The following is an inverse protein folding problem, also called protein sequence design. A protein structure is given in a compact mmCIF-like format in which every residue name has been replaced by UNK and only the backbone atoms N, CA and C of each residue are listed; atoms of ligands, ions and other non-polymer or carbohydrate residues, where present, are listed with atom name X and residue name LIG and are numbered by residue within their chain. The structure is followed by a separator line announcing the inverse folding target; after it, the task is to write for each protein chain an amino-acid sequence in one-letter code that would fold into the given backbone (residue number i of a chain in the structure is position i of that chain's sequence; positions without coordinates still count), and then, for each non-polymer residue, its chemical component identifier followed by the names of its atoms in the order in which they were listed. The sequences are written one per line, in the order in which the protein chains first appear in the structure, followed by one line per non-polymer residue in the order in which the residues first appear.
data_IF_341359618151
#
_entry.id   IF_341359618151
#
_cell.length_a   1.000
_cell.length_b   1.000
_cell.length_c   1.000
_cell.angle_alpha   90.00
_cell.angle_beta   90.00
_cell.angle_gamma   90.00
#
_symmetry.space_group_name_H-M   'P 1'
#
loop_
_entity.id
_entity.type
_entity.pdbx_description
1 polymer ?
#
# COMPACT_ATOMS: atom_id res chain seq x y z
N UNK A 1 -4.29 -11.02 19.74
CA UNK A 1 -4.87 -11.49 18.81
C UNK A 1 -5.06 -10.38 17.80
N UNK A 2 -5.12 -8.77 17.81
CA UNK A 2 -4.97 -7.90 16.64
C UNK A 2 -3.77 -7.59 16.46
N UNK A 3 -2.56 -7.62 17.69
CA UNK A 3 -1.05 -7.82 17.31
C UNK A 3 -0.89 -8.84 16.12
N UNK A 4 -1.30 -10.14 16.19
CA UNK A 4 -1.00 -11.15 15.08
C UNK A 4 -2.02 -11.43 14.16
N UNK A 5 -2.71 -10.38 13.84
CA UNK A 5 -3.74 -10.07 12.43
C UNK A 5 -2.15 -8.52 11.91
N UNK A 6 -2.42 -7.70 12.49
CA UNK A 6 -1.23 -7.16 12.23
C UNK A 6 -0.05 -7.37 11.71
N UNK A 7 0.97 -8.37 12.29
CA UNK A 7 2.13 -8.86 12.28
C UNK A 7 1.69 -9.78 10.75
N UNK A 8 0.78 -10.78 10.83
CA UNK A 8 0.37 -11.29 9.62
C UNK A 8 -0.10 -10.67 8.55
N UNK A 9 -0.87 -9.58 8.83
CA UNK A 9 -0.81 -8.85 7.70
C UNK A 9 0.14 -8.08 7.19
N UNK A 10 1.31 -7.50 7.74
CA UNK A 10 2.82 -6.85 7.64
C UNK A 10 3.49 -7.87 6.95
N UNK A 11 3.09 -9.13 7.35
CA UNK A 11 4.46 -10.77 6.88
C UNK A 11 3.88 -10.55 5.62
N UNK A 12 2.02 -10.75 5.44
CA UNK A 12 1.82 -11.16 4.19
C UNK A 12 1.85 -10.25 2.88
N UNK A 13 2.11 -8.83 3.23
CA UNK A 13 2.32 -7.83 2.64
C UNK A 13 3.97 -7.76 2.22
N UNK A 14 4.74 -8.13 3.32
CA UNK A 14 6.28 -8.46 2.91
C UNK A 14 6.63 -9.59 2.38
N UNK A 15 5.70 -10.41 2.23
CA UNK A 15 5.35 -12.05 1.38
C UNK A 15 5.01 -11.97 0.35
N UNK A 16 3.94 -10.94 -0.10
CA UNK A 16 3.46 -10.60 -1.25
C UNK A 16 4.04 -10.22 -2.01
N UNK A 17 4.80 -8.79 -1.44
CA UNK A 17 5.54 -8.32 -2.38
C UNK A 17 7.18 -8.45 -2.81
N UNK A 18 7.68 -9.39 -2.85
CA UNK A 18 8.97 -10.24 -2.99
C UNK A 18 7.83 -11.58 -3.79
N UNK A 19 7.19 -12.05 -3.51
CA UNK A 19 6.27 -13.26 -4.14
C UNK A 19 5.76 -12.92 -5.81
N UNK A 20 5.29 -11.21 -5.86
CA UNK A 20 4.30 -10.44 -6.56
C UNK A 20 5.70 -10.23 -7.76
N UNK A 21 7.00 -9.83 -7.12
CA UNK A 21 8.15 -9.54 -7.63
C UNK A 21 9.03 -10.63 -8.35
N UNK A 22 8.64 -11.44 -7.58
CA UNK A 22 9.65 -13.28 -8.38
C UNK A 22 8.49 -13.51 -8.89
N UNK A 23 6.92 -13.34 -9.39
CA UNK A 23 6.22 -13.97 -10.71
C UNK A 23 6.61 -12.98 -11.76
N UNK A 24 6.52 -11.58 -11.06
CA UNK A 24 7.33 -10.47 -12.13
C UNK A 24 8.70 -10.91 -12.69
N UNK A 25 9.57 -11.17 -12.42
CA UNK A 25 11.17 -11.57 -12.50
C UNK A 25 10.65 -12.69 -13.82
N UNK A 26 10.17 -13.99 -13.05
CA UNK A 26 9.70 -15.24 -13.83
C UNK A 26 9.06 -14.64 -15.23
N UNK A 27 8.41 -14.39 -15.31
CA UNK A 27 7.66 -13.55 -16.26
C UNK A 27 8.54 -13.19 -17.16
N UNK A 28 9.45 -11.82 -16.99
CA UNK A 28 10.01 -11.52 -17.25
C UNK A 28 11.03 -12.63 -18.35
N UNK A 29 11.57 -12.85 -17.30
CA UNK A 29 12.83 -13.97 -17.80
C UNK A 29 12.43 -15.04 -18.67
N UNK A 30 10.98 -16.08 -18.40
CA UNK A 30 10.79 -16.95 -19.98
C UNK A 30 10.11 -16.40 -20.74
N UNK A 31 10.09 -15.03 -21.18
CA UNK A 31 9.71 -13.86 -22.28
C UNK A 31 11.31 -14.01 -22.54
N UNK A 32 12.21 -13.37 -22.14
CA UNK A 32 14.28 -13.01 -22.40
C UNK A 32 14.20 -14.57 -23.05
N UNK A 33 13.77 -15.50 -22.35
CA UNK A 33 14.71 -16.92 -23.02
C UNK A 33 13.61 -17.51 -24.85
N UNK A 34 12.88 -16.48 -25.63
CA UNK A 34 12.44 -17.20 -26.12
C UNK A 34 13.60 -16.50 -27.87
N UNK A 35 14.06 -15.25 -27.07
CA UNK A 35 15.21 -14.91 -28.46
C UNK A 35 14.64 -13.83 -28.97
N UNK A 36 15.71 -12.87 -30.27
CA UNK A 36 15.60 -11.69 -30.02
C UNK A 36 15.29 -10.83 -31.84
N UNK A 37 14.35 -10.06 -32.43
CA UNK A 37 15.21 -8.91 -32.17
C UNK A 37 13.82 -7.49 -31.52
N UNK A 38 13.72 -7.50 -30.53
CA UNK A 38 12.61 -6.48 -29.58
C UNK A 38 13.31 -5.74 -28.28
N UNK A 39 14.50 -6.34 -27.63
CA UNK A 39 14.58 -6.40 -25.82
C UNK A 39 15.14 -5.39 -25.48
N UNK A 40 15.62 -4.62 -26.19
CA UNK A 40 15.61 -2.94 -25.01
C UNK A 40 14.90 -2.58 -24.62
N UNK A 41 13.32 -2.66 -25.53
CA UNK A 41 12.28 -1.63 -25.60
C UNK A 41 11.38 -2.71 -24.54
N UNK A 42 11.07 -3.52 -24.21
CA UNK A 42 10.42 -4.39 -24.02
C UNK A 42 11.18 -4.65 -21.89
N UNK A 43 12.62 -4.51 -22.34
CA UNK A 43 12.77 -4.46 -20.98
C UNK A 43 12.91 -3.23 -20.18
N UNK A 44 13.11 -1.66 -21.24
CA UNK A 44 12.89 -0.57 -20.42
C UNK A 44 11.54 -0.59 -20.00
N UNK A 45 10.43 -1.31 -20.37
CA UNK A 45 9.05 -0.66 -19.75
C UNK A 45 8.47 -1.12 -18.94
N UNK A 46 9.49 -2.61 -19.04
CA UNK A 46 8.86 -3.75 -17.39
C UNK A 46 9.80 -2.75 -16.33
N UNK A 47 11.04 -2.34 -16.51
CA UNK A 47 11.57 -1.57 -15.29
C UNK A 47 10.73 -0.32 -14.99
N UNK A 48 9.98 0.36 -15.59
CA UNK A 48 9.39 1.60 -15.53
C UNK A 48 8.18 0.89 -14.78
N UNK A 49 7.65 -0.17 -14.98
CA UNK A 49 6.01 -0.45 -14.35
C UNK A 49 6.15 -1.05 -13.11
N UNK A 50 7.76 -1.56 -13.08
CA UNK A 50 7.79 -2.47 -11.77
C UNK A 50 8.06 -1.45 -10.74
N UNK A 51 9.39 -0.13 -11.03
CA UNK A 51 10.00 0.68 -10.17
C UNK A 51 8.40 1.34 -9.62
N UNK A 52 7.33 1.87 -10.65
CA UNK A 52 5.91 2.38 -10.45
C UNK A 52 5.20 1.53 -9.01
N UNK A 53 5.15 0.15 -9.54
CA UNK A 53 4.67 -1.07 -8.43
C UNK A 53 5.26 -0.72 -7.27
N UNK A 54 6.66 -1.00 -7.08
CA UNK A 54 7.36 -0.96 -5.62
C UNK A 54 7.16 0.48 -5.20
N UNK A 55 7.33 1.47 -5.74
CA UNK A 55 6.94 3.06 -5.08
C UNK A 55 5.89 3.37 -4.50
N UNK A 56 4.58 2.55 -5.40
CA UNK A 56 2.95 2.55 -5.16
C UNK A 56 3.10 2.06 -3.86
N UNK A 57 3.48 0.96 -3.25
CA UNK A 57 3.52 0.01 -2.32
C UNK A 57 4.16 0.93 -1.01
N UNK A 58 5.53 1.69 -1.59
CA UNK A 58 6.08 2.04 -0.33
C UNK A 58 4.93 3.50 0.26
N UNK A 59 4.90 4.14 -1.13
CA UNK A 59 3.83 5.14 -0.68
C UNK A 59 2.91 4.79 0.27
N UNK A 60 1.79 3.56 -0.18
CA UNK A 60 0.48 3.20 0.50
C UNK A 60 1.39 3.22 1.54
N UNK A 61 2.26 2.12 2.39
CA UNK A 61 2.29 1.94 3.42
C UNK A 61 3.31 3.02 4.00
N UNK A 62 3.77 4.51 3.56
CA UNK A 62 4.06 5.59 4.51
C UNK A 62 2.62 6.16 4.87
N UNK A 63 1.65 6.08 4.35
CA UNK A 63 0.62 7.26 4.05
C UNK A 63 -0.44 6.24 5.29
N UNK A 64 -0.50 5.30 5.01
CA UNK A 64 -1.16 3.94 6.21
C UNK A 64 -0.30 4.35 7.62
N UNK A 65 1.19 4.51 7.64
CA UNK A 65 1.50 4.73 8.88
C UNK A 65 1.85 6.55 9.21
N UNK A 66 1.44 7.41 7.80
CA UNK A 66 1.31 8.68 8.37
C UNK A 66 0.03 8.88 9.10
N UNK A 67 -0.86 9.09 8.88
CA UNK A 67 -2.47 8.73 9.02
C UNK A 67 -2.31 7.86 10.52
N UNK A 68 -1.85 6.84 11.19
CA UNK A 68 -1.98 5.82 12.50
C UNK A 68 -1.02 7.06 13.36
N UNK A 69 0.08 7.30 13.18
CA UNK A 69 1.02 8.38 14.15
C UNK A 69 0.45 9.66 13.87
N UNK A 70 0.21 10.32 13.02
CA UNK A 70 -1.25 11.56 13.52
C UNK A 70 -1.74 11.22 13.86
N UNK A 71 -2.80 10.21 14.09
CA UNK A 71 -4.34 10.42 15.36
C UNK A 71 -3.65 9.99 16.21
N UNK A 72 -2.54 8.71 16.21
CA UNK A 72 -1.69 8.77 17.53
C UNK A 72 -1.82 10.13 18.33
N UNK A 73 -0.74 10.74 17.47
CA UNK A 73 -0.64 12.30 18.22
C UNK A 73 -1.18 13.35 18.50
N UNK A 74 -2.62 13.05 17.72
CA UNK A 74 -3.67 14.18 18.11
C UNK A 74 -4.52 13.95 19.13
N UNK A 75 -4.69 12.59 19.56
CA UNK A 75 -5.35 11.88 20.59
C UNK A 75 -5.16 11.73 21.92
N UNK A 76 -3.26 11.77 21.75
CA UNK A 76 -2.49 11.26 22.99
C UNK A 76 -2.59 10.01 23.63
N UNK A 77 -2.74 9.01 22.38
CA UNK A 77 -3.02 8.06 22.41
C UNK A 77 -1.79 6.72 22.96
N UNK A 78 -1.88 5.96 23.21
CA UNK A 78 -0.92 4.67 23.31
C UNK A 78 -0.42 4.20 22.41
N UNK A 79 0.81 4.55 21.38
CA UNK A 79 1.13 2.94 20.81
C UNK A 79 1.20 1.71 21.13
N UNK A 80 1.18 1.24 20.03
CA UNK A 80 1.27 -0.57 20.18
C UNK A 80 3.11 -0.45 20.96
N UNK A 81 3.21 -0.88 21.71
CA UNK A 81 4.35 -1.54 22.52
C UNK A 81 5.63 -2.14 21.83
N UNK A 82 5.94 -1.21 20.64
CA UNK A 82 7.12 -1.79 20.27
C UNK A 82 8.47 -2.18 21.52
N UNK A 83 8.20 -3.29 21.85
CA UNK A 83 9.58 -3.85 22.91
C UNK A 83 11.10 -2.91 22.14
N UNK A 84 11.34 -1.71 22.77
CA UNK A 84 12.76 -1.18 22.07
C UNK A 84 13.51 -1.97 23.20
N UNK A 85 14.15 -3.06 22.39
CA UNK A 85 15.46 -3.00 22.88
C UNK A 85 16.89 -2.19 22.64
N UNK A 86 16.58 -1.81 23.61
CA UNK A 86 17.73 -0.57 23.90
C UNK A 86 17.61 -0.04 25.59
N UNK A 87 18.66 0.67 26.13
CA UNK A 87 18.97 1.14 27.25
C UNK A 87 18.08 1.92 27.87
N UNK A 88 17.88 2.93 26.65
CA UNK A 88 17.16 4.09 26.80
C UNK A 88 15.46 3.75 26.23
N UNK A 89 14.43 3.97 27.38
CA UNK A 89 12.91 3.82 27.60
C UNK A 89 12.36 5.33 27.12
N UNK A 90 12.16 5.38 25.72
CA UNK A 90 11.20 6.36 24.82
C UNK A 90 10.20 6.32 25.14
N UNK A 91 9.92 7.84 25.62
CA UNK A 91 8.14 8.22 25.74
C UNK A 91 7.07 7.65 24.52
N UNK A 92 6.31 6.90 24.74
CA UNK A 92 5.23 7.20 23.57
C UNK A 92 5.07 8.31 22.45
N UNK A 93 5.18 9.71 22.78
CA UNK A 93 5.62 10.64 22.22
C UNK A 93 6.28 10.39 21.35
N UNK A 94 7.69 10.14 21.88
CA UNK A 94 8.99 10.30 21.07
C UNK A 94 8.79 9.05 19.94
N UNK A 95 8.47 8.31 20.52
CA UNK A 95 8.36 7.11 19.56
C UNK A 95 7.13 7.46 18.27
N UNK A 96 5.94 8.16 18.70
CA UNK A 96 4.98 8.56 17.24
C UNK A 96 5.74 9.68 16.56
N UNK A 97 6.12 10.42 17.13
CA UNK A 97 7.33 11.73 16.33
C UNK A 97 8.02 11.05 15.23
N UNK A 98 8.96 9.76 15.74
CA UNK A 98 9.92 9.26 15.14
C UNK A 98 9.66 8.66 13.85
N UNK A 99 8.30 7.67 14.34
CA UNK A 99 7.40 6.88 13.27
C UNK A 99 7.03 7.66 12.10
N UNK A 100 6.23 9.02 13.06
CA UNK A 100 6.07 9.89 11.55
C UNK A 100 6.63 10.42 10.66
N UNK A 101 7.78 10.57 11.24
CA UNK A 101 8.97 11.45 10.72
C UNK A 101 9.45 10.72 9.36
N UNK A 102 10.14 9.19 10.01
CA UNK A 102 9.86 8.15 9.00
C UNK A 102 8.93 7.98 7.97
N UNK A 103 7.74 7.67 8.47
CA UNK A 103 6.83 7.55 7.53
C UNK A 103 6.33 8.63 6.83
N UNK A 104 6.39 10.30 7.14
CA UNK A 104 6.65 11.31 5.84
C UNK A 104 7.70 11.22 4.78
N UNK A 105 9.15 11.12 5.29
CA UNK A 105 10.32 10.89 4.49
C UNK A 105 9.96 9.77 3.53
N UNK A 106 9.42 8.57 4.05
CA UNK A 106 8.97 7.40 2.90
C UNK A 106 7.96 7.79 1.99
N UNK A 107 6.76 9.04 2.30
CA UNK A 107 6.31 9.10 1.51
C UNK A 107 6.54 10.22 0.97
N UNK A 108 7.63 11.29 1.03
CA UNK A 108 8.06 12.54 0.84
C UNK A 108 8.95 12.16 -0.63
N UNK A 109 9.74 10.76 -0.34
CA UNK A 109 10.63 9.98 -1.59
C UNK A 109 9.39 9.16 -2.55
N UNK A 110 8.58 8.48 -2.11
CA UNK A 110 7.93 7.47 -3.14
C UNK A 110 6.93 8.54 -3.81
N UNK A 111 6.38 9.04 -3.26
CA UNK A 111 5.10 9.96 -4.33
C UNK A 111 6.02 10.87 -5.44
N UNK A 112 6.72 11.13 -5.64
CA UNK A 112 7.22 11.73 -6.71
C UNK A 112 8.31 10.56 -7.51
N UNK A 113 8.52 9.65 -7.07
CA UNK A 113 9.44 8.10 -8.12
C UNK A 113 8.12 8.15 -8.50
N UNK A 114 6.94 7.52 -7.88
CA UNK A 114 5.71 6.89 -8.17
C UNK A 114 5.40 7.70 -9.39
N UNK A 115 4.79 9.01 -8.90
CA UNK A 115 4.47 9.75 -10.12
C UNK A 115 5.18 9.71 -11.52
N UNK A 116 6.60 10.08 -11.34
CA UNK A 116 7.03 10.09 -12.34
C UNK A 116 7.35 8.62 -13.09
N UNK A 117 7.73 7.25 -12.67
CA UNK A 117 7.67 6.14 -13.06
C UNK A 117 6.00 6.03 -13.88
N UNK A 118 4.98 6.14 -13.41
CA UNK A 118 3.60 5.97 -13.76
C UNK A 118 3.28 6.68 -14.88
N UNK A 119 3.61 8.21 -14.87
CA UNK A 119 2.99 8.91 -16.30
C UNK A 119 4.01 8.78 -16.97
N UNK A 120 5.42 8.28 -17.18
CA UNK A 120 6.10 7.86 -18.03
C UNK A 120 6.12 6.32 -18.83
N UNK A 121 6.01 5.39 -17.93
CA UNK A 121 5.06 4.27 -18.21
C UNK A 121 3.42 4.82 -18.99
N UNK A 122 2.79 5.57 -18.47
CA UNK A 122 1.53 6.13 -19.48
C UNK A 122 1.66 6.70 -20.68
N UNK A 123 2.56 7.59 -20.88
CA UNK A 123 2.99 8.45 -22.13
C UNK A 123 3.96 7.31 -22.93
N UNK A 124 4.46 6.42 -23.01
CA UNK A 124 5.00 5.01 -23.82
C UNK A 124 3.70 4.29 -24.17
N UNK A 125 2.78 4.11 -23.73
CA UNK A 125 1.33 2.81 -24.01
C UNK A 125 0.09 4.12 -25.09
N UNK A 126 0.16 5.23 -25.31
CA UNK A 126 -0.29 5.69 -26.49
C UNK A 126 -0.62 5.40 -27.59
N UNK A 127 0.54 4.22 -27.92
CA UNK A 127 0.31 3.52 -29.26
C UNK A 127 -0.30 2.23 -29.20
N UNK A 128 0.09 1.50 -28.32
CA UNK A 128 -0.13 0.44 -28.04
C UNK A 128 -0.36 -0.43 -26.71
N UNK A 129 -2.00 -0.85 -26.64
CA UNK A 129 -2.63 -1.33 -25.45
C UNK A 129 -1.85 -2.84 -24.90
N UNK A 130 -0.41 -2.42 -24.53
CA UNK A 130 0.06 -3.42 -24.48
C UNK A 130 -0.04 -4.65 -23.04
N UNK A 131 0.27 -6.09 -23.37
CA UNK A 131 -0.41 -6.93 -22.16
C UNK A 131 0.42 -6.53 -21.18
N UNK A 132 1.36 -5.84 -20.78
CA UNK A 132 2.18 -5.30 -19.82
C UNK A 132 1.87 -4.39 -18.63
N UNK A 133 0.99 -3.16 -19.45
CA UNK A 133 -0.01 -2.07 -19.04
C UNK A 133 -0.93 -2.53 -18.08
N UNK A 134 -1.52 -4.05 -18.94
CA UNK A 134 -2.85 -3.97 -18.04
C UNK A 134 -2.56 -5.13 -17.17
N UNK A 135 -1.21 -5.54 -16.92
CA UNK A 135 -0.77 -6.88 -15.59
C UNK A 135 -0.60 -6.04 -14.76
N UNK A 136 -0.13 -4.36 -14.99
CA UNK A 136 0.00 -3.96 -13.52
C UNK A 136 -1.29 -3.28 -13.64
N UNK A 137 -2.05 -2.88 -14.34
CA UNK A 137 -3.36 -2.31 -13.50
C UNK A 137 -3.96 -2.87 -12.68
N UNK A 138 -4.16 -4.34 -13.49
CA UNK A 138 -4.92 -5.24 -12.54
C UNK A 138 -3.96 -5.28 -11.15
N UNK A 139 -3.20 -5.92 -11.62
CA UNK A 139 -1.63 -5.82 -10.14
C UNK A 139 -2.37 -4.88 -9.10
N UNK A 140 -2.23 -3.74 -9.51
CA UNK A 140 -2.81 -2.45 -8.64
C UNK A 140 -4.08 -2.56 -8.02
N UNK A 141 -4.89 -2.83 -9.11
CA UNK A 141 -6.39 -3.09 -8.79
C UNK A 141 -6.66 -3.67 -7.40
N UNK A 142 -6.06 -5.19 -7.53
CA UNK A 142 -5.97 -6.03 -6.87
C UNK A 142 -5.28 -5.79 -5.79
N UNK A 143 -4.02 -5.25 -5.32
CA UNK A 143 -3.42 -4.44 -4.48
C UNK A 143 -4.38 -4.25 -3.80
N UNK A 144 -4.90 -2.67 -3.78
CA UNK A 144 -5.92 -1.64 -3.18
C UNK A 144 -7.44 -2.32 -2.97
N UNK A 145 -8.02 -3.71 -3.58
CA UNK A 145 -9.21 -3.96 -3.45
C UNK A 145 -8.96 -4.66 -2.03
N UNK A 146 -8.01 -6.01 -1.95
CA UNK A 146 -7.17 -6.29 -0.91
C UNK A 146 -7.18 -5.59 0.39
N UNK A 147 -6.29 -4.38 0.12
CA UNK A 147 -5.66 -3.82 1.16
C UNK A 147 -6.98 -2.63 1.71
N UNK A 148 -7.80 -2.47 0.66
CA UNK A 148 -9.43 -1.66 1.50
C UNK A 148 -9.74 -2.58 1.92
N UNK A 149 -10.30 -3.86 1.59
CA UNK A 149 -10.92 -4.63 2.30
C UNK A 149 -10.69 -5.16 3.82
N UNK A 150 -8.95 -5.18 3.73
CA UNK A 150 -8.56 -5.52 5.02
C UNK A 150 -8.64 -4.25 5.94
N UNK A 151 -8.23 -3.10 5.78
CA UNK A 151 -8.86 -1.95 6.52
C UNK A 151 -10.36 -1.73 6.77
N UNK A 152 -11.21 -1.67 6.05
CA UNK A 152 -12.68 -1.63 5.51
C UNK A 152 -13.10 -2.45 7.37
N UNK A 153 -12.76 -3.92 6.72
CA UNK A 153 -12.31 -5.31 7.74
C UNK A 153 -12.02 -4.62 9.50
N UNK A 154 -10.92 -3.90 9.72
CA UNK A 154 -10.64 -3.82 10.92
C UNK A 154 -11.52 -2.29 11.58
N UNK A 155 -11.95 -1.45 10.47
CA UNK A 155 -12.69 -0.45 10.69
C UNK A 155 -14.08 -0.82 11.31
N UNK A 156 -14.42 -1.89 10.66
CA UNK A 156 -15.70 -2.22 11.05
C UNK A 156 -15.92 -3.18 12.57
N UNK A 157 -14.84 -3.94 12.62
CA UNK A 157 -14.32 -4.81 13.61
C UNK A 157 -14.25 -3.79 15.07
N UNK A 158 -13.36 -2.34 14.87
CA UNK A 158 -13.37 -1.46 15.99
C UNK A 158 -14.56 -1.07 16.43
N UNK A 159 -15.42 -0.55 15.44
CA UNK A 159 -16.88 -0.40 15.24
C UNK A 159 -17.78 -1.19 16.81
N UNK A 160 -17.57 -2.69 16.27
CA UNK A 160 -18.36 -3.76 16.60
C UNK A 160 -17.72 -4.29 18.21
N UNK A 161 -16.28 -3.53 18.53
CA UNK A 161 -15.88 -3.56 20.19
C UNK A 161 -16.86 -2.92 21.01
N UNK A 162 -17.80 -1.97 20.59
CA UNK A 162 -18.12 -1.31 21.29
C UNK A 162 -20.11 -2.24 21.59
N UNK A 163 -20.36 -2.73 21.16
CA UNK A 163 -21.51 -3.21 21.36
C UNK A 163 -21.50 -4.53 22.24
N UNK A 164 -20.45 -4.87 21.92
CA UNK A 164 -19.85 -6.04 22.59
C UNK A 164 -19.06 -6.13 23.76
N UNK A 165 -19.17 -4.89 24.09
CA UNK A 165 -18.01 -4.52 25.50
C UNK A 165 -16.57 -4.25 25.89
N UNK A 166 -16.31 -4.99 24.61
CA UNK A 166 -14.82 -4.89 24.49
C UNK A 166 -13.82 -4.04 24.52
N UNK A 167 -14.45 -2.66 25.23
CA UNK A 167 -13.53 -1.34 25.63
C UNK A 167 -13.97 -1.22 26.49
N UNK A 168 -13.35 -0.66 27.78
CA UNK A 168 -13.97 0.32 28.78
C UNK A 168 -13.77 1.25 28.39
N UNK A 169 -15.25 2.36 28.04
CA UNK A 169 -14.90 3.71 27.70
C UNK A 169 -14.71 4.43 28.82
N UNK A 170 -15.54 4.20 30.25
CA UNK A 170 -14.90 4.79 31.24
C UNK A 170 -13.37 5.24 31.43
N UNK A 171 -12.26 4.31 30.96
CA UNK A 171 -10.98 3.85 30.79
C UNK A 171 -10.26 5.14 29.75
N UNK A 172 -9.87 6.44 29.87
CA UNK A 172 -9.82 7.47 29.20
C UNK A 172 -8.07 6.95 28.07
N UNK A 173 -7.28 5.89 28.31
CA UNK A 173 -6.75 5.81 27.14
C UNK A 173 -7.10 4.46 26.79
N UNK A 174 -8.08 3.41 26.99
CA UNK A 174 -9.01 2.83 25.89
C UNK A 174 -9.80 3.25 25.23
N UNK A 175 -10.25 4.16 25.20
CA UNK A 175 -11.50 5.09 24.52
C UNK A 175 -10.64 6.31 23.42
N UNK A 176 -9.33 6.88 23.75
CA UNK A 176 -8.48 7.34 22.98
C UNK A 176 -8.11 6.46 22.29
N UNK A 177 -7.29 5.14 22.60
CA UNK A 177 -6.86 3.61 21.98
C UNK A 177 -8.00 3.67 20.40
N UNK A 178 -9.29 2.96 20.75
CA UNK A 178 -10.50 2.65 20.24
C UNK A 178 -10.69 3.93 19.03
N UNK A 179 -10.77 5.42 19.44
CA UNK A 179 -10.89 6.64 18.52
C UNK A 179 -9.64 6.74 17.80
N UNK A 180 -8.53 5.97 18.02
CA UNK A 180 -7.55 6.36 16.96
C UNK A 180 -7.32 5.19 16.13
N UNK A 181 -7.98 3.80 16.52
CA UNK A 181 -7.61 2.56 15.43
C UNK A 181 -9.25 2.88 14.87
N UNK A 182 -10.00 3.47 14.76
CA UNK A 182 -11.20 3.65 13.89
C UNK A 182 -10.93 4.94 13.28
N UNK A 183 -10.25 5.63 13.30
CA UNK A 183 -9.52 7.10 12.74
C UNK A 183 -8.49 6.21 11.42
N UNK A 184 -7.69 5.64 12.25
CA UNK A 184 -6.63 4.79 11.11
C UNK A 184 -7.25 4.42 10.10
N UNK A 185 -7.54 3.23 10.64
CA UNK A 185 -8.42 2.45 9.66
C UNK A 185 -9.21 2.87 8.89
N UNK A 186 -9.74 3.81 9.25
CA UNK A 186 -11.03 4.65 8.45
C UNK A 186 -10.75 5.52 7.14
N UNK A 187 -9.63 5.94 7.48
CA UNK A 187 -8.31 7.19 6.86
C UNK A 187 -7.98 6.18 6.00
N UNK A 188 -7.33 4.86 6.58
CA UNK A 188 -6.61 3.97 5.49
C UNK A 188 -7.28 2.97 4.48
N UNK A 189 -8.56 2.62 4.84
CA UNK A 189 -9.79 2.48 4.06
C UNK A 189 -10.09 3.56 2.61
N UNK A 190 -9.91 4.89 3.09
CA UNK A 190 -10.73 5.80 2.12
C UNK A 190 -9.11 6.02 0.98
N UNK A 191 -7.97 6.24 1.69
CA UNK A 191 -6.78 6.15 1.02
C UNK A 191 -6.92 4.87 -0.13
N UNK A 192 -7.29 3.47 0.42
CA UNK A 192 -6.96 2.40 -0.54
C UNK A 192 -8.38 2.58 -1.69
N UNK A 193 -9.31 2.91 -1.68
CA UNK A 193 -10.77 3.19 -1.98
C UNK A 193 -10.22 4.89 -3.51
N UNK A 194 -9.34 5.33 -3.15
CA UNK A 194 -9.24 7.05 -3.70
C UNK A 194 -8.23 6.48 -4.54
N UNK A 195 -7.14 5.52 -4.53
CA UNK A 195 -5.83 4.90 -5.20
C UNK A 195 -6.85 3.91 -6.44
N UNK A 196 -7.85 2.76 -5.66
CA UNK A 196 -8.27 1.69 -6.39
C UNK A 196 -8.94 3.13 -7.30
N UNK A 197 -10.53 3.80 -7.22
CA UNK A 197 -10.87 4.39 -8.07
C UNK A 197 -10.00 5.54 -8.79
N UNK A 198 -8.98 5.84 -8.88
CA UNK A 198 -8.22 6.56 -10.03
C UNK A 198 -7.40 5.36 -10.85
N UNK A 199 -6.58 4.30 -10.24
CA UNK A 199 -6.59 3.37 -11.57
C UNK A 199 -8.07 2.68 -12.21
N UNK A 200 -9.05 2.44 -11.55
CA UNK A 200 -10.01 2.26 -12.34
C UNK A 200 -10.51 2.74 -13.82
N UNK A 201 -10.44 4.59 -13.48
CA UNK A 201 -11.08 5.61 -14.62
C UNK A 201 -9.61 5.31 -15.77
N UNK A 202 -8.73 4.77 -14.80
CA UNK A 202 -7.76 4.43 -16.01
C UNK A 202 -7.78 3.89 -17.08
N UNK A 203 -8.06 2.70 -16.31
CA UNK A 203 -8.44 0.94 -16.59
C UNK A 203 -9.76 1.78 -17.96
N UNK A 204 -10.56 2.19 -17.69
CA UNK A 204 -11.82 2.19 -18.33
C UNK A 204 -11.38 3.51 -19.63
N UNK A 205 -10.51 4.15 -19.63
CA UNK A 205 -9.61 5.31 -20.51
C UNK A 205 -9.04 4.16 -21.53
N UNK A 206 -8.35 2.83 -21.54
CA UNK A 206 -7.47 1.93 -22.49
C UNK A 206 -8.54 1.03 -22.89
N UNK A 207 -8.27 1.33 -24.32
CA UNK A 207 -8.73 0.75 -25.58
C UNK A 207 -8.61 -0.78 -25.32
N UNK A 208 -9.70 -1.63 -25.58
CA UNK A 208 -9.77 -3.14 -25.75
C UNK A 208 -9.25 -3.64 -26.53
N UNK A 209 -8.30 -5.10 -26.66
CA UNK A 209 -6.99 -5.18 -27.47
C UNK A 209 -7.75 -5.43 -29.15
N UNK A 210 -7.31 -4.98 -30.09
CA UNK A 210 -7.61 -5.20 -31.46
C UNK A 210 -7.53 -6.63 -31.97
N UNK A 211 -8.69 -6.94 -32.33
CA UNK A 211 -8.48 -8.63 -32.23
C UNK A 211 -7.84 -9.11 -33.94
N UNK A 212 -7.11 -7.79 -34.21
CA UNK A 212 -6.57 -7.99 -35.58
C UNK A 212 -5.13 -8.39 -35.57
N UNK A 213 -4.42 -8.86 -34.25
CA UNK A 213 -3.30 -9.54 -34.32
C UNK A 213 -3.19 -11.00 -33.95
N UNK A 214 -4.16 -11.22 -33.22
CA UNK A 214 -4.50 -12.78 -32.79
C UNK A 214 -3.76 -13.93 -33.61
#
# INVERSE_FOLDING_TARGET
MMEAVLATFWFLVSCLAPLVFLGGIVVAVNWARKGPPALSIDLRRSYFYLIAFITLLALLVGLTQVVGNLAALALDAPLPSYEYSGDRQLTDQEVARRNLALAVAGVAVSAPVWFFHWRRSRAAVNGDGSNLSRVYIYGVLALFLLGGLVFAGMFVFQILRLPLGLVDLAAPLEARGLVRDIASAGLSALIAILFWLYHWRVLESTPPPSLETA
#
